data_IF_804353184195
#
_entry.id   IF_804353184195
#
_cell.length_a   1.000
_cell.length_b   1.000
_cell.length_c   1.000
_cell.angle_alpha   90.00
_cell.angle_beta   90.00
_cell.angle_gamma   90.00
#
_symmetry.space_group_name_H-M   'P 1'
#
loop_
_entity.id
_entity.type
_entity.pdbx_description
1 polymer ?
#
# COMPACT_ATOMS: atom_id res chain seq x y z
N UNK A 1 -20.12 28.97 51.96
CA UNK A 1 -21.32 28.10 51.90
C UNK A 1 -21.67 27.68 50.34
N UNK A 2 -21.55 26.34 49.52
CA UNK A 2 -21.49 26.07 48.37
C UNK A 2 -21.12 26.81 47.20
N UNK A 3 -20.54 26.29 46.20
CA UNK A 3 -20.88 25.88 44.97
C UNK A 3 -21.80 26.08 43.97
N UNK A 4 -21.13 25.94 43.10
CA UNK A 4 -20.24 25.46 42.03
C UNK A 4 -20.24 26.08 40.62
N UNK A 5 -19.71 25.36 39.41
CA UNK A 5 -19.38 24.97 38.25
C UNK A 5 -20.52 25.88 37.27
N UNK A 6 -19.70 26.23 35.76
CA UNK A 6 -19.54 25.16 34.71
C UNK A 6 -18.48 25.63 33.69
N UNK A 7 -17.55 24.82 33.35
CA UNK A 7 -16.74 25.12 32.13
C UNK A 7 -17.72 25.13 30.85
N UNK A 8 -17.33 25.81 30.19
CA UNK A 8 -17.71 25.86 28.51
C UNK A 8 -16.66 25.84 27.69
N UNK A 9 -16.62 24.22 27.37
CA UNK A 9 -15.77 23.43 26.13
C UNK A 9 -15.78 23.86 24.75
N UNK A 10 -15.13 24.61 24.78
CA UNK A 10 -14.70 24.95 23.08
C UNK A 10 -14.21 23.57 22.57
N UNK A 11 -15.52 22.85 22.07
CA UNK A 11 -15.24 21.37 21.18
C UNK A 11 -15.06 22.30 19.88
N UNK A 12 -13.71 22.89 19.28
CA UNK A 12 -13.08 22.38 17.77
C UNK A 12 -12.55 21.32 17.44
N UNK A 13 -13.51 20.36 17.00
CA UNK A 13 -12.83 19.30 15.89
C UNK A 13 -12.32 19.76 14.51
N UNK A 14 -11.39 19.61 14.79
CA UNK A 14 -10.09 20.36 13.46
C UNK A 14 -11.17 19.25 12.20
N UNK A 15 -11.69 20.64 11.02
CA UNK A 15 -12.10 20.21 10.09
C UNK A 15 -11.22 19.23 9.10
N UNK A 16 -11.28 17.70 9.63
CA UNK A 16 -10.33 16.75 8.32
C UNK A 16 -10.31 17.43 6.97
N UNK A 17 -8.86 17.64 6.93
CA UNK A 17 -8.69 17.97 5.24
C UNK A 17 -9.27 17.20 4.41
N UNK A 18 -10.12 16.67 3.48
CA UNK A 18 -10.38 15.74 3.15
C UNK A 18 -10.10 16.10 1.66
N UNK A 19 -9.41 15.11 0.80
CA UNK A 19 -8.41 15.27 -0.21
C UNK A 19 -9.30 16.09 -1.54
N UNK A 20 -9.35 16.69 -1.67
CA UNK A 20 -9.88 17.38 -3.02
C UNK A 20 -9.46 16.75 -4.07
N UNK A 21 -9.24 15.31 -4.42
CA UNK A 21 -9.28 14.51 -5.95
C UNK A 21 -11.09 15.17 -6.60
N UNK A 22 -10.52 15.61 -7.69
CA UNK A 22 -11.67 16.39 -8.69
C UNK A 22 -12.29 15.27 -9.47
N UNK A 23 -12.17 13.78 -8.73
CA UNK A 23 -12.59 12.49 -9.39
C UNK A 23 -12.55 11.53 -8.19
N UNK A 24 -12.71 10.09 -8.29
CA UNK A 24 -13.21 9.11 -7.16
C UNK A 24 -11.62 8.47 -7.70
N UNK A 25 -11.18 8.36 -6.30
CA UNK A 25 -9.69 7.50 -6.80
C UNK A 25 -9.91 5.61 -7.01
N UNK A 26 -9.01 5.39 -8.17
CA UNK A 26 -9.44 4.07 -8.10
C UNK A 26 -7.59 3.49 -7.74
N UNK A 27 -7.45 2.41 -7.04
CA UNK A 27 -6.27 2.20 -6.93
C UNK A 27 -6.31 0.78 -6.90
N UNK A 28 -5.37 -0.17 -8.29
CA UNK A 28 -4.80 -1.11 -8.04
C UNK A 28 -3.67 -1.93 -7.50
N UNK A 29 -3.65 -2.42 -6.59
CA UNK A 29 -2.45 -2.80 -6.02
C UNK A 29 -2.26 -4.43 -6.19
N UNK A 30 -0.78 -5.03 -6.42
CA UNK A 30 -0.51 -6.29 -7.15
C UNK A 30 0.82 -6.13 -5.82
N UNK A 31 0.47 -7.98 -5.14
CA UNK A 31 1.04 -8.41 -4.08
C UNK A 31 1.51 -9.80 -4.72
N UNK A 32 2.70 -10.26 -3.85
CA UNK A 32 3.10 -12.09 -3.71
C UNK A 32 3.54 -11.80 -5.25
N UNK A 33 4.09 -10.96 -5.79
CA UNK A 33 5.15 -11.56 -6.95
C UNK A 33 5.94 -12.81 -6.69
N UNK A 34 6.16 -13.42 -7.48
CA UNK A 34 7.21 -14.46 -6.95
C UNK A 34 7.81 -14.97 -8.84
N UNK A 35 8.53 -15.35 -9.04
CA UNK A 35 8.98 -16.51 -10.81
C UNK A 35 8.30 -16.90 -11.14
N UNK A 36 7.27 -18.06 -10.57
CA UNK A 36 6.28 -18.71 -11.31
C UNK A 36 4.85 -17.90 -11.33
N UNK A 37 4.74 -16.76 -11.18
CA UNK A 37 3.49 -15.91 -11.07
C UNK A 37 3.78 -15.01 -12.29
N UNK A 38 4.81 -14.81 -12.57
CA UNK A 38 5.09 -13.62 -13.37
C UNK A 38 4.62 -12.91 -15.09
N UNK A 39 4.58 -14.72 -15.56
CA UNK A 39 3.89 -14.67 -16.73
C UNK A 39 2.22 -14.05 -16.82
N UNK A 40 1.46 -13.99 -15.83
CA UNK A 40 0.48 -14.00 -14.68
C UNK A 40 0.01 -12.35 -14.47
N UNK A 41 1.09 -11.90 -14.38
CA UNK A 41 1.14 -10.61 -13.37
C UNK A 41 1.60 -9.85 -14.68
N UNK A 42 2.19 -10.13 -15.90
CA UNK A 42 2.64 -9.24 -17.24
C UNK A 42 1.38 -9.24 -17.81
N UNK A 43 0.48 -10.51 -18.35
CA UNK A 43 -0.58 -10.19 -18.96
C UNK A 43 -1.46 -9.27 -18.08
N UNK A 44 -1.87 -9.48 -16.73
CA UNK A 44 -2.56 -8.65 -16.27
C UNK A 44 -2.21 -7.12 -16.45
N UNK A 45 -0.88 -6.66 -16.20
CA UNK A 45 0.07 -5.70 -16.00
C UNK A 45 -0.73 -5.00 -17.75
N UNK A 46 -0.37 -5.82 -18.60
CA UNK A 46 -0.63 -5.76 -20.10
C UNK A 46 -2.31 -4.90 -20.37
N UNK A 47 -2.84 -5.49 -19.69
CA UNK A 47 -4.68 -5.34 -19.54
C UNK A 47 -4.84 -3.99 -18.87
N UNK A 48 -3.76 -3.79 -17.46
CA UNK A 48 -4.17 -2.19 -16.83
C UNK A 48 -3.54 -1.27 -17.88
N UNK A 49 -2.49 -1.24 -18.58
CA UNK A 49 -1.64 -0.51 -19.55
C UNK A 49 -3.05 -0.23 -20.84
N UNK A 50 -3.59 -0.92 -21.47
CA UNK A 50 -4.98 -1.03 -21.95
C UNK A 50 -5.80 0.42 -21.90
N UNK A 51 -5.96 -0.44 -19.69
CA UNK A 51 -7.24 0.63 -19.32
C UNK A 51 -6.09 2.10 -18.77
N UNK A 52 -5.37 2.50 -18.72
CA UNK A 52 -4.46 3.31 -18.30
C UNK A 52 -4.51 3.48 -17.06
N UNK A 53 -4.82 2.33 -16.27
CA UNK A 53 -4.54 2.13 -14.95
C UNK A 53 -3.52 1.78 -14.71
N UNK A 54 -2.68 2.36 -14.04
CA UNK A 54 -1.29 1.82 -12.86
C UNK A 54 -1.16 1.23 -11.69
N UNK A 55 -0.03 0.00 -11.74
CA UNK A 55 -0.20 -0.59 -10.33
C UNK A 55 0.57 -0.05 -9.45
N UNK A 56 0.13 -0.19 -8.38
CA UNK A 56 0.79 -0.48 -6.97
C UNK A 56 1.16 -1.75 -6.40
N UNK A 57 2.85 -2.26 -7.35
CA UNK A 57 3.94 -2.99 -6.40
C UNK A 57 3.73 -3.10 -5.18
N UNK A 58 3.18 -4.18 -4.84
CA UNK A 58 3.19 -4.59 -3.31
C UNK A 58 4.50 -5.37 -2.78
N UNK A 59 6.12 -5.17 -2.42
CA UNK A 59 6.90 -6.01 -2.36
C UNK A 59 7.22 -6.27 -0.92
N UNK A 60 7.16 -6.98 -0.84
CA UNK A 60 7.33 -7.90 1.00
C UNK A 60 8.69 -8.13 0.61
N UNK A 61 9.32 -7.73 1.49
CA UNK A 61 11.45 -7.56 1.87
C UNK A 61 11.20 -9.08 2.46
N UNK A 62 11.37 -9.86 1.31
CA UNK A 62 12.15 -11.34 2.33
C UNK A 62 13.63 -11.48 1.95
N UNK A 63 14.54 -11.66 3.01
CA UNK A 63 16.01 -11.89 2.42
C UNK A 63 16.14 -12.70 2.22
N UNK A 64 15.15 -14.35 1.49
CA UNK A 64 15.91 -14.88 0.60
C UNK A 64 15.33 -14.71 -0.44
N UNK A 65 14.16 -14.00 -1.05
CA UNK A 65 13.14 -13.83 -2.01
C UNK A 65 13.67 -12.50 -2.99
N UNK A 66 14.83 -11.94 -1.95
CA UNK A 66 15.45 -10.54 -2.73
C UNK A 66 16.32 -10.81 -2.26
N UNK A 67 17.25 -11.78 -2.64
CA UNK A 67 18.89 -12.25 -2.68
C UNK A 67 19.85 -11.35 -3.53
N UNK A 68 20.46 -9.72 -2.63
CA UNK A 68 20.44 -9.03 -3.28
C UNK A 68 21.67 -9.02 -4.16
N UNK A 69 22.53 -10.13 -4.36
CA UNK A 69 23.20 -10.54 -5.32
C UNK A 69 22.81 -11.28 -6.80
N UNK A 70 21.98 -11.21 -6.51
CA UNK A 70 21.07 -11.89 -8.00
C UNK A 70 20.35 -10.53 -8.92
N UNK A 71 21.11 -9.81 -9.41
CA UNK A 71 20.57 -9.01 -10.45
C UNK A 71 20.29 -9.04 -11.35
N UNK A 72 20.26 -10.70 -11.73
CA UNK A 72 18.94 -11.47 -12.82
C UNK A 72 17.86 -11.95 -12.39
N UNK A 73 17.41 -11.60 -11.09
CA UNK A 73 16.13 -11.74 -11.08
C UNK A 73 15.46 -11.39 -12.15
N UNK A 74 14.58 -12.38 -12.94
CA UNK A 74 13.39 -11.39 -13.83
C UNK A 74 12.39 -10.93 -13.20
N UNK A 75 11.71 -11.38 -11.95
CA UNK A 75 11.01 -10.44 -10.91
C UNK A 75 11.68 -9.04 -10.79
N UNK A 76 12.48 -9.08 -9.97
CA UNK A 76 13.24 -7.52 -10.04
C UNK A 76 13.13 -6.27 -11.49
N UNK A 77 13.97 -7.50 -12.58
CA UNK A 77 13.80 -6.79 -13.60
C UNK A 77 12.71 -6.09 -14.07
N UNK A 78 11.63 -6.84 -13.97
CA UNK A 78 10.03 -6.93 -14.33
C UNK A 78 9.17 -5.68 -13.62
N UNK A 79 9.67 -5.87 -12.55
CA UNK A 79 9.44 -4.37 -11.29
C UNK A 79 9.47 -3.43 -12.26
N UNK A 80 11.23 -3.03 -12.40
CA UNK A 80 11.72 -1.96 -12.50
C UNK A 80 11.45 -1.40 -13.77
N UNK A 81 11.67 -2.63 -14.94
CA UNK A 81 11.10 -1.93 -16.18
C UNK A 81 9.16 -0.88 -15.91
N UNK A 82 8.23 -1.74 -15.16
CA UNK A 82 7.29 -1.54 -14.50
C UNK A 82 7.20 -0.02 -13.77
N UNK A 83 7.87 0.25 -13.04
CA UNK A 83 8.13 1.77 -12.36
C UNK A 83 8.70 2.71 -13.00
N UNK A 84 9.86 2.20 -14.33
CA UNK A 84 9.97 3.16 -15.54
C UNK A 84 8.80 3.75 -15.87
N UNK A 85 7.88 3.40 -16.42
CA UNK A 85 6.64 3.24 -16.79
C UNK A 85 5.70 4.30 -15.32
N UNK A 86 4.58 4.00 -15.34
CA UNK A 86 3.60 4.54 -14.60
C UNK A 86 3.43 3.67 -13.28
N UNK A 87 3.78 2.35 -13.08
CA UNK A 87 3.79 1.58 -11.93
C UNK A 87 4.48 2.50 -10.54
N UNK A 88 4.33 2.16 -9.42
CA UNK A 88 5.02 2.10 -7.79
C UNK A 88 5.58 0.91 -7.41
N UNK A 89 6.34 1.28 -6.78
CA UNK A 89 6.33 0.57 -5.63
C UNK A 89 5.93 0.84 -4.14
N UNK A 90 5.73 -0.37 -3.54
CA UNK A 90 4.88 0.44 -2.43
C UNK A 90 5.80 -1.05 -1.31
N UNK A 91 6.07 -0.63 0.06
CA UNK A 91 6.73 -1.70 1.21
C UNK A 91 5.81 -2.10 1.36
N UNK A 92 5.74 -3.43 1.51
CA UNK A 92 4.46 -4.37 2.08
C UNK A 92 4.91 -5.08 3.43
N UNK A 93 4.88 -4.54 4.62
CA UNK A 93 5.30 -5.09 5.70
C UNK A 93 6.36 -5.07 6.09
N UNK A 94 6.76 -5.89 7.20
CA UNK A 94 8.34 -6.03 7.69
C UNK A 94 9.27 -6.83 7.05
N UNK A 95 10.42 -6.89 7.10
CA UNK A 95 11.06 -8.25 6.28
C UNK A 95 10.69 -8.98 7.85
N UNK A 96 10.76 -10.26 7.59
CA UNK A 96 10.51 -11.42 8.61
C UNK A 96 12.03 -11.84 9.33
N UNK A 97 12.10 -10.97 9.96
CA UNK A 97 13.47 -11.17 11.19
C UNK A 97 13.69 -12.79 11.52
N UNK A 98 12.66 -13.68 11.48
CA UNK A 98 12.96 -14.76 11.90
C UNK A 98 11.55 -15.60 11.82
N UNK A 99 11.81 -16.99 11.39
CA UNK A 99 10.64 -18.01 11.34
C UNK A 99 10.27 -18.49 12.27
N UNK A 100 8.88 -18.74 13.08
CA UNK A 100 7.86 -19.10 14.49
C UNK A 100 7.02 -18.38 14.92
N UNK A 101 6.54 -19.50 15.51
CA UNK A 101 5.61 -19.39 16.03
C UNK A 101 4.82 -17.36 16.78
N UNK A 102 5.98 -16.85 17.45
CA UNK A 102 6.04 -15.84 18.27
C UNK A 102 5.87 -14.36 16.81
N UNK A 103 6.43 -14.77 15.90
CA UNK A 103 6.49 -13.59 14.92
C UNK A 103 5.26 -13.88 14.12
N UNK A 104 3.92 -14.96 14.03
CA UNK A 104 2.90 -14.91 13.96
C UNK A 104 2.08 -14.48 14.57
N UNK A 105 1.87 -14.44 15.88
CA UNK A 105 1.17 -13.96 17.12
C UNK A 105 1.68 -12.70 17.71
N UNK A 106 2.34 -11.81 17.34
CA UNK A 106 2.79 -10.37 17.40
C UNK A 106 1.52 -9.92 16.81
N UNK A 107 0.76 -9.41 16.88
CA UNK A 107 -0.71 -8.89 15.99
C UNK A 107 0.64 -7.07 15.86
N UNK A 108 0.40 -7.72 14.47
CA UNK A 108 0.50 -5.82 13.84
C UNK A 108 -0.38 -4.95 14.66
N UNK A 109 -1.22 -5.17 14.57
CA UNK A 109 -2.27 -4.07 15.58
C UNK A 109 -1.63 -3.69 16.94
N UNK A 110 -0.74 -4.34 17.55
CA UNK A 110 -0.34 -3.34 18.53
C UNK A 110 1.25 -3.36 19.54
N UNK A 111 1.79 -3.67 17.63
CA UNK A 111 3.34 -3.29 17.62
C UNK A 111 3.90 -1.59 17.71
N UNK A 112 4.89 -2.04 19.62
CA UNK A 112 5.30 -0.34 19.75
C UNK A 112 5.80 0.32 18.77
N UNK A 113 6.09 1.64 18.89
CA UNK A 113 6.31 2.51 18.03
C UNK A 113 7.89 2.15 17.71
N UNK A 114 8.45 1.63 18.66
CA UNK A 114 10.01 1.93 18.70
C UNK A 114 10.22 0.20 17.75
N UNK A 115 9.81 -0.66 18.31
CA UNK A 115 9.70 -2.05 17.08
C UNK A 115 9.62 -1.96 16.06
N UNK A 116 8.51 -1.17 15.38
CA UNK A 116 8.42 -0.75 14.27
C UNK A 116 9.28 -0.16 13.12
N UNK A 117 9.59 0.69 14.14
CA UNK A 117 11.06 1.52 13.73
C UNK A 117 12.04 0.27 13.41
N UNK A 118 12.49 0.00 13.87
CA UNK A 118 13.26 -1.11 13.88
C UNK A 118 13.32 -2.02 12.84
N UNK A 119 11.97 -2.77 12.73
CA UNK A 119 11.24 -3.61 11.99
C UNK A 119 10.92 -2.63 9.94
N UNK A 120 11.27 -1.49 10.19
CA UNK A 120 10.87 -0.64 8.98
C UNK A 120 12.41 -0.83 8.66
N UNK A 121 13.25 -0.52 9.11
CA UNK A 121 14.63 0.02 8.94
C UNK A 121 14.78 -1.23 8.06
N UNK A 122 15.05 -2.40 8.85
CA UNK A 122 15.22 -3.52 8.09
C UNK A 122 14.89 -4.17 6.74
N UNK A 123 13.62 -4.09 6.59
CA UNK A 123 12.72 -3.87 5.58
C UNK A 123 12.88 -2.84 4.79
N UNK A 124 13.12 -1.48 4.89
CA UNK A 124 13.65 -0.69 3.96
C UNK A 124 15.45 -1.04 3.54
N UNK A 125 15.78 -1.25 4.25
CA UNK A 125 17.24 -1.50 3.99
C UNK A 125 17.60 -3.06 2.92
N UNK A 126 16.56 -3.87 3.26
CA UNK A 126 16.27 -5.28 2.40
C UNK A 126 15.91 -4.66 0.98
N UNK A 127 14.92 -3.75 0.43
CA UNK A 127 14.75 -3.21 -0.58
C UNK A 127 15.63 -2.23 -1.18
N UNK A 128 16.25 -1.27 -0.42
CA UNK A 128 17.34 -0.49 -1.10
C UNK A 128 18.30 -1.47 -1.45
N UNK A 129 18.75 -2.71 -0.82
CA UNK A 129 19.65 -3.45 -1.79
C UNK A 129 19.05 -4.53 -2.64
N UNK A 130 18.11 -4.40 -3.05
CA UNK A 130 17.46 -4.92 -4.08
C UNK A 130 17.17 -4.12 -5.54
N UNK A 131 17.54 -2.40 -4.80
CA UNK A 131 17.82 -1.22 -6.23
C UNK A 131 16.47 -0.57 -5.94
N UNK A 132 15.25 -0.95 -5.00
CA UNK A 132 14.44 -0.24 -4.82
C UNK A 132 14.39 0.13 -4.17
N UNK A 133 12.97 1.45 -3.88
CA UNK A 133 13.41 2.76 -2.79
C UNK A 133 11.55 3.10 -3.08
N UNK A 134 10.89 3.32 -2.06
CA UNK A 134 9.71 3.85 -1.94
C UNK A 134 9.33 4.96 -1.11
N UNK A 135 8.26 5.41 -0.60
CA UNK A 135 8.24 6.04 0.71
C UNK A 135 6.44 5.73 0.74
N UNK A 136 5.81 5.31 0.30
CA UNK A 136 4.89 4.43 0.28
C UNK A 136 4.39 2.90 1.44
N UNK A 137 4.17 3.01 2.83
CA UNK A 137 4.08 2.05 3.30
C UNK A 137 2.64 1.22 3.53
N UNK A 138 2.79 -0.21 3.17
CA UNK A 138 1.43 -1.40 3.72
C UNK A 138 1.70 -1.82 4.36
N UNK A 139 1.09 -1.60 5.84
CA UNK A 139 1.40 -3.35 6.56
C UNK A 139 1.03 -4.09 6.44
N UNK A 140 1.92 -5.01 7.71
CA UNK A 140 1.24 -6.75 6.76
C UNK A 140 -0.25 -6.79 7.26
N UNK A 141 -0.73 -7.74 6.39
CA UNK A 141 -1.89 -7.80 7.08
C UNK A 141 -3.09 -6.70 7.09
N UNK A 142 -2.64 -5.53 6.21
CA UNK A 142 -3.45 -4.60 6.05
C UNK A 142 -3.52 -4.05 7.42
N UNK A 143 -3.20 -3.81 8.77
CA UNK A 143 -3.15 -3.75 9.89
C UNK A 143 -2.32 -2.72 10.17
N UNK A 144 -2.32 -1.34 10.34
CA UNK A 144 -1.36 -0.93 11.28
C UNK A 144 -1.72 -0.44 12.61
N UNK A 145 -0.83 -0.41 13.79
CA UNK A 145 -1.16 0.45 14.99
C UNK A 145 -0.84 1.84 15.04
N UNK A 146 -1.14 2.47 15.87
CA UNK A 146 -0.87 3.82 16.12
C UNK A 146 0.83 4.05 16.37
N UNK A 147 1.53 3.03 16.94
CA UNK A 147 2.88 2.75 16.80
C UNK A 147 3.74 2.43 15.50
N UNK A 148 2.75 1.74 14.90
CA UNK A 148 3.25 1.61 13.12
C UNK A 148 3.45 2.29 12.48
N UNK A 149 1.97 3.47 12.83
CA UNK A 149 1.75 4.63 11.67
C UNK A 149 2.85 5.99 12.14
N UNK A 150 2.72 5.75 13.52
CA UNK A 150 4.06 7.14 14.18
C UNK A 150 5.73 6.34 13.43
N UNK A 151 5.86 5.14 13.77
CA UNK A 151 7.12 4.64 13.17
C UNK A 151 6.92 4.87 11.50
N UNK A 152 6.54 4.81 10.65
CA UNK A 152 6.38 4.94 9.32
C UNK A 152 6.52 6.55 9.08
N UNK A 153 6.02 7.42 9.72
CA UNK A 153 6.58 8.90 9.61
C UNK A 153 7.83 9.14 10.30
N UNK A 154 7.90 9.17 11.41
CA UNK A 154 9.03 9.33 11.82
C UNK A 154 10.58 8.59 10.81
N UNK A 155 9.92 7.52 9.86
CA UNK A 155 10.88 6.92 9.28
C UNK A 155 11.19 7.04 7.57
N UNK A 156 10.61 8.65 7.31
CA UNK A 156 10.12 9.24 6.49
C UNK A 156 9.28 8.78 5.33
N UNK A 157 8.43 7.61 5.46
CA UNK A 157 7.45 7.50 4.67
C UNK A 157 6.65 8.51 4.65
N UNK A 158 5.93 8.40 3.46
CA UNK A 158 5.02 9.71 3.00
C UNK A 158 3.53 9.12 2.80
N UNK A 159 3.26 7.82 2.53
CA UNK A 159 2.32 7.43 2.66
C UNK A 159 1.97 5.95 3.81
N UNK A 160 0.81 5.96 4.28
CA UNK A 160 0.43 4.83 4.66
C UNK A 160 -0.60 3.63 4.51
N UNK A 161 -1.05 2.64 3.83
CA UNK A 161 -2.21 2.24 3.11
C UNK A 161 -2.76 1.12 3.86
N UNK A 162 -3.40 1.37 4.69
CA UNK A 162 -4.41 -0.02 5.71
C UNK A 162 -5.21 -0.50 5.00
N UNK A 163 -6.32 -1.56 5.83
CA UNK A 163 -7.30 -1.70 5.12
C UNK A 163 -8.26 -1.15 5.04
N UNK A 164 -8.39 0.04 5.73
CA UNK A 164 -9.40 1.33 5.83
C UNK A 164 -9.68 2.57 5.15
N UNK A 165 -7.75 2.67 4.98
CA UNK A 165 -7.93 3.85 4.28
C UNK A 165 -6.43 3.73 4.00
N UNK A 166 -6.06 5.46 3.35
CA UNK A 166 -5.05 5.83 2.98
C UNK A 166 -4.60 7.00 3.96
N UNK A 167 -3.89 6.93 4.50
CA UNK A 167 -3.44 8.00 5.17
C UNK A 167 -2.01 8.89 4.61
N UNK A 168 -1.89 9.73 4.34
CA UNK A 168 -0.94 11.09 4.21
C UNK A 168 -0.25 11.21 5.62
N UNK A 169 1.22 10.50 5.59
CA UNK A 169 1.80 10.83 6.65
C UNK A 169 2.55 11.92 7.06
N UNK A 170 2.49 13.10 5.86
CA UNK A 170 2.86 14.10 6.12
C UNK A 170 1.58 15.45 6.45
N UNK A 171 0.35 15.13 6.66
CA UNK A 171 -0.33 15.94 6.29
C UNK A 171 -1.18 15.19 7.63
N UNK A 172 -1.89 14.59 7.59
CA UNK A 172 -2.50 13.58 8.51
C UNK A 172 -3.72 12.75 8.22
N UNK A 173 -3.78 13.66 6.52
CA UNK A 173 -5.41 13.67 6.47
C UNK A 173 -5.74 11.71 5.84
N UNK A 174 -6.58 11.48 6.18
CA UNK A 174 -6.80 10.46 5.29
C UNK A 174 -8.34 10.09 4.65
N UNK A 175 -7.76 9.41 3.55
CA UNK A 175 -8.87 8.62 2.54
C UNK A 175 -9.41 7.58 2.89
N UNK A 176 -10.16 8.10 3.81
CA UNK A 176 -11.56 6.26 4.71
C UNK A 176 -11.68 5.98 3.13
N UNK A 177 -11.21 4.00 2.77
CA UNK A 177 -11.91 3.45 1.72
C UNK A 177 -11.35 2.08 2.37
N UNK A 178 -12.36 1.02 2.52
CA UNK A 178 -12.06 0.23 2.67
C UNK A 178 -11.35 -1.18 1.62
N UNK A 179 -10.48 -1.41 2.11
CA UNK A 179 -9.68 -2.10 0.52
C UNK A 179 -10.58 -3.40 0.42
N UNK A 180 -10.51 -4.04 -1.22
CA UNK A 180 -11.06 -5.07 -1.28
C UNK A 180 -10.11 -6.36 -1.62
N UNK A 181 -10.21 -7.18 -1.32
CA UNK A 181 -9.07 -8.24 -1.22
C UNK A 181 -9.51 -10.00 -1.74
N UNK A 182 -8.73 -10.29 -2.56
CA UNK A 182 -9.10 -11.46 -3.28
C UNK A 182 -7.86 -12.00 -3.10
N UNK A 183 -7.79 -13.11 -1.86
CA UNK A 183 -6.85 -13.69 -1.11
C UNK A 183 -6.87 -15.35 -1.11
N UNK A 184 -5.85 -16.27 -0.80
CA UNK A 184 -5.96 -17.51 -0.84
C UNK A 184 -6.80 -18.39 0.10
N UNK A 185 -7.55 -17.76 1.10
CA UNK A 185 -8.35 -18.28 2.06
C UNK A 185 -9.61 -18.32 1.56
N UNK A 186 -10.01 -17.33 0.16
CA UNK A 186 -11.04 -17.75 -0.29
C UNK A 186 -10.79 -18.29 -1.76
N UNK A 187 -11.66 -19.61 -2.02
CA UNK A 187 -11.63 -20.36 -2.99
C UNK A 187 -12.47 -19.53 -4.05
N UNK A 188 -11.97 -18.82 -5.09
CA UNK A 188 -12.65 -18.27 -5.85
C UNK A 188 -13.92 -18.82 -6.44
N UNK A 189 -15.19 -18.81 -5.46
CA UNK A 189 -16.42 -19.07 -5.43
C UNK A 189 -16.97 -17.95 -6.48
N UNK A 190 -17.91 -18.46 -7.53
CA UNK A 190 -18.18 -17.35 -8.36
C UNK A 190 -19.10 -16.10 -7.70
N UNK A 191 -19.36 -16.08 -6.33
CA UNK A 191 -19.84 -15.24 -5.78
C UNK A 191 -18.90 -14.24 -4.96
N UNK A 192 -18.07 -14.43 -4.96
CA UNK A 192 -16.67 -13.52 -4.20
C UNK A 192 -16.61 -12.62 -5.17
N UNK A 193 -16.45 -13.12 -6.72
CA UNK A 193 -16.30 -12.19 -7.69
C UNK A 193 -16.92 -11.51 -7.81
N UNK A 194 -18.55 -11.68 -8.32
CA UNK A 194 -19.34 -11.16 -8.10
C UNK A 194 -19.40 -10.15 -6.81
N UNK A 195 -19.42 -10.17 -5.93
CA UNK A 195 -19.36 -9.46 -4.57
C UNK A 195 -18.28 -8.67 -4.75
N UNK A 196 -17.26 -8.52 -5.12
CA UNK A 196 -15.80 -8.00 -5.83
C UNK A 196 -16.70 -6.51 -6.76
N UNK A 197 -16.96 -7.50 -7.71
CA UNK A 197 -17.46 -6.52 -8.97
C UNK A 197 -18.42 -5.74 -8.50
N UNK A 198 -19.60 -6.27 -7.78
CA UNK A 198 -20.84 -5.08 -7.49
C UNK A 198 -20.37 -4.55 -5.82
N UNK A 199 -19.35 -4.43 -5.36
CA UNK A 199 -18.99 -3.79 -4.22
C UNK A 199 -17.98 -2.71 -4.79
N UNK A 200 -17.25 -2.98 -5.99
CA UNK A 200 -16.51 -1.43 -6.36
C UNK A 200 -17.62 -0.88 -7.05
N UNK A 201 -17.83 -1.31 -8.21
CA UNK A 201 -19.57 -0.58 -9.23
C UNK A 201 -19.89 0.54 -7.96
N UNK A 202 -20.36 -0.42 -7.04
CA UNK A 202 -21.20 0.90 -5.96
C UNK A 202 -20.62 1.83 -5.47
N UNK A 203 -19.11 1.64 -4.82
CA UNK A 203 -18.39 2.24 -4.25
C UNK A 203 -18.43 3.51 -5.61
N UNK A 204 -18.18 3.35 -6.69
CA UNK A 204 -17.96 4.14 -7.72
C UNK A 204 -18.95 5.12 -8.28
N UNK A 205 -19.95 4.50 -8.76
CA UNK A 205 -21.55 5.27 -8.49
C UNK A 205 -21.70 6.50 -7.18
N UNK A 206 -20.85 5.62 -6.28
CA UNK A 206 -21.65 6.87 -5.02
C UNK A 206 -20.39 7.40 -4.77
N UNK A 207 -19.41 8.05 -5.40
CA UNK A 207 -18.72 9.00 -5.16
C UNK A 207 -17.67 8.58 -4.24
N UNK A 208 -17.08 7.43 -3.95
CA UNK A 208 -16.21 6.65 -3.35
C UNK A 208 -15.02 5.97 -3.77
N UNK A 209 -13.62 6.14 -3.34
CA UNK A 209 -12.88 5.62 -3.87
C UNK A 209 -12.57 4.01 -3.66
N UNK A 210 -12.16 3.42 -4.94
CA UNK A 210 -12.24 1.78 -4.74
C UNK A 210 -10.83 1.48 -4.89
N UNK A 211 -10.44 0.73 -3.75
CA UNK A 211 -8.82 0.03 -4.04
C UNK A 211 -9.07 -1.67 -3.81
N UNK A 212 -8.43 -2.11 -5.00
CA UNK A 212 -8.51 -3.51 -5.05
C UNK A 212 -6.95 -4.10 -4.81
N UNK A 213 -6.68 -5.16 -4.07
CA UNK A 213 -5.45 -6.19 -3.59
C UNK A 213 -5.67 -7.48 -4.56
N UNK A 214 -4.86 -8.05 -5.16
CA UNK A 214 -4.55 -8.62 -6.04
C UNK A 214 -3.54 -9.59 -5.73
N UNK A 215 -3.41 -11.01 -5.38
CA UNK A 215 -2.18 -11.81 -4.93
C UNK A 215 -2.20 -12.60 -6.29
N UNK A 216 -0.10 -12.29 -7.01
CA UNK A 216 -0.50 -12.19 -7.75
C UNK A 216 -0.61 -14.01 -8.49
N UNK A 217 -0.80 -15.22 -7.14
CA UNK A 217 -0.78 -16.30 -7.42
C UNK A 217 -2.75 -16.75 -7.85
N UNK A 218 -3.37 -15.71 -7.18
CA UNK A 218 -5.25 -15.99 -6.96
C UNK A 218 -5.00 -15.81 -9.07
N UNK A 219 -4.26 -14.64 -9.76
CA UNK A 219 -4.40 -14.69 -11.45
C UNK A 219 -4.40 -15.77 -11.88
N UNK A 220 -4.02 -16.57 -11.84
CA UNK A 220 -4.00 -17.88 -12.34
C UNK A 220 -5.57 -18.68 -12.70
N UNK A 221 -6.28 -18.49 -11.49
CA UNK A 221 -7.56 -19.03 -11.28
C UNK A 221 -8.88 -18.36 -12.24
N UNK A 222 -9.29 -19.07 -12.98
CA UNK A 222 -10.22 -18.89 -14.48
C UNK A 222 -11.33 -17.76 -14.47
N UNK A 223 -11.48 -17.58 -12.84
CA UNK A 223 -12.82 -16.57 -12.87
C UNK A 223 -12.07 -15.29 -11.82
N UNK A 224 -10.82 -15.30 -11.40
CA UNK A 224 -10.79 -14.60 -10.31
C UNK A 224 -9.84 -12.95 -11.71
N UNK A 225 -9.06 -13.57 -12.56
CA UNK A 225 -8.70 -12.42 -13.80
C UNK A 225 -9.45 -11.38 -14.18
N UNK A 226 -11.17 -11.70 -14.74
CA UNK A 226 -12.08 -11.08 -15.36
C UNK A 226 -12.52 -10.52 -14.59
N UNK A 227 -12.92 -11.27 -13.48
CA UNK A 227 -13.67 -10.39 -12.35
C UNK A 227 -13.10 -9.68 -11.83
N UNK A 228 -11.54 -9.23 -11.52
CA UNK A 228 -10.81 -8.01 -11.04
C UNK A 228 -10.99 -6.79 -12.10
N UNK A 229 -10.80 -7.50 -14.06
CA UNK A 229 -11.11 -6.78 -14.66
C UNK A 229 -12.40 -5.79 -14.74
N UNK A 230 -13.63 -6.63 -14.71
CA UNK A 230 -14.84 -6.27 -14.54
C UNK A 230 -14.86 -5.49 -13.91
N UNK A 231 -14.38 -5.41 -12.03
CA UNK A 231 -14.57 -4.53 -11.56
C UNK A 231 -13.59 -2.99 -11.45
N UNK A 232 -12.86 -2.76 -12.22
CA UNK A 232 -11.77 -1.95 -12.53
C UNK A 232 -12.87 -1.06 -13.82
N UNK A 233 -13.26 -2.08 -14.78
CA UNK A 233 -14.32 -1.44 -15.94
C UNK A 233 -15.22 -0.42 -15.60
N UNK A 234 -15.51 -1.62 -14.07
CA UNK A 234 -17.07 -0.94 -13.62
C UNK A 234 -16.74 0.50 -12.94
N UNK A 235 -16.08 0.23 -12.17
CA UNK A 235 -15.10 1.48 -11.78
C UNK A 235 -14.83 2.72 -12.46
N UNK A 236 -14.35 2.56 -13.59
CA UNK A 236 -13.81 3.74 -14.65
C UNK A 236 -15.30 3.85 -15.07
N UNK A 237 -15.65 3.27 -15.46
CA UNK A 237 -17.32 3.54 -16.40
C UNK A 237 -18.04 4.72 -15.69
N UNK A 238 -17.52 4.45 -14.29
CA UNK A 238 -18.43 5.68 -13.20
C UNK A 238 -17.66 6.92 -13.43
N UNK A 239 -16.33 6.76 -13.73
CA UNK A 239 -15.61 7.83 -13.40
C UNK A 239 -14.43 7.93 -12.26
N UNK A 240 -14.24 6.67 -11.97
CA UNK A 240 -12.73 6.87 -11.21
C UNK A 240 -11.53 6.94 -11.73
N UNK A 241 -10.94 7.49 -10.92
CA UNK A 241 -9.94 8.23 -11.56
C UNK A 241 -8.50 7.39 -11.30
N UNK A 242 -7.38 6.35 -12.10
CA UNK A 242 -6.63 5.71 -11.59
C UNK A 242 -5.70 6.21 -11.39
N UNK A 243 -5.10 5.81 -9.72
CA UNK A 243 -3.85 6.49 -9.03
C UNK A 243 -3.17 5.28 -8.60
N UNK A 244 -1.75 5.64 -7.90
CA UNK A 244 -1.01 4.65 -6.98
C UNK A 244 -1.39 5.11 -5.51
N UNK A 245 -0.93 4.69 -4.75
CA UNK A 245 -0.74 5.05 -3.76
C UNK A 245 0.45 6.04 -3.16
N UNK A 246 1.05 5.79 -4.09
CA UNK A 246 2.32 7.21 -3.81
C UNK A 246 1.42 7.72 -4.14
N UNK A 247 0.50 8.25 -5.24
CA UNK A 247 -0.17 9.41 -5.57
C UNK A 247 -1.14 10.45 -4.17
N UNK A 248 -0.86 9.54 -2.91
CA UNK A 248 -1.49 10.00 -1.91
C UNK A 248 -0.43 10.79 -0.91
N UNK A 249 0.42 10.93 -1.41
CA UNK A 249 1.43 11.92 -0.57
C UNK A 249 1.42 13.32 -0.96
N UNK A 250 1.55 14.06 -0.29
CA UNK A 250 1.07 15.39 -0.64
C UNK A 250 2.58 15.81 -0.91
N UNK A 251 3.01 16.48 -1.76
CA UNK A 251 4.08 16.88 -1.93
C UNK A 251 4.74 18.26 -1.09
N UNK A 252 6.06 17.55 -0.14
CA UNK A 252 6.39 17.97 1.12
C UNK A 252 7.16 19.10 0.59
N UNK A 253 7.32 20.64 0.36
CA UNK A 253 8.63 21.38 0.21
C UNK A 253 9.88 20.53 0.18
N UNK A 254 10.95 20.68 -0.43
CA UNK A 254 11.92 20.65 -0.59
C UNK A 254 13.07 21.14 0.42
N UNK A 255 12.43 21.97 1.05
CA UNK A 255 12.75 22.69 2.70
C UNK A 255 12.92 22.32 3.86
N UNK A 256 11.66 21.47 3.84
CA UNK A 256 11.27 20.65 5.15
C UNK A 256 11.69 19.01 4.63
N UNK A 257 12.90 18.69 4.07
CA UNK A 257 13.44 17.63 3.90
C UNK A 257 14.50 17.54 5.01
N UNK A 258 14.44 16.22 5.97
CA UNK A 258 15.56 16.27 7.20
C UNK A 258 16.46 15.83 6.28
N UNK A 259 17.67 16.88 6.20
CA UNK A 259 18.71 16.26 5.61
C UNK A 259 19.40 15.26 5.63
N UNK A 260 20.16 14.64 4.53
CA UNK A 260 20.57 13.93 4.50
C UNK A 260 21.78 13.69 4.91
N UNK A 261 22.07 12.84 6.40
CA UNK A 261 23.43 12.66 7.24
C UNK A 261 24.56 12.85 6.16
N UNK A 262 24.87 14.18 5.87
CA UNK A 262 26.90 13.52 4.93
C UNK A 262 27.28 12.92 5.50
N UNK A 263 27.58 11.91 5.11
CA UNK A 263 28.66 11.08 5.65
C UNK A 263 30.26 11.39 5.36
N UNK A 264 31.28 12.57 5.77
CA UNK A 264 32.21 12.75 5.12
C UNK A 264 32.97 12.14 4.72
N UNK A 265 33.37 11.85 3.57
CA UNK A 265 34.49 11.19 3.27
C UNK A 265 36.12 11.25 3.40
N UNK A 266 36.10 11.45 4.22
CA UNK A 266 37.47 11.69 4.95
C UNK A 266 37.83 10.73 6.11
N UNK A 267 36.61 9.70 6.68
CA UNK A 267 37.02 8.62 7.97
C UNK A 267 36.94 7.84 7.57
N UNK A 268 38.33 7.21 6.79
CA UNK A 268 38.91 5.80 6.50
C UNK A 268 39.98 5.75 6.75
#
# INVERSE_FOLDING_TARGET
MRRGDTWLSGNGHPRQAEWVFVSTPLVVSLSGLEHRSLDSCADFAAELDRRHVPLSLLISPRPTDLDARDHRSPMLSWVADRVGGRDTVSLHGFARVSPGLRSRLAPAARLPAHEAGLRLVAASAVLEQAGLRTRTFVPPRWLASPGTVLAAQRRGFSVCADAMGVRDLGTGRVLRSRIRILGPGEVAEPWWCRALVLGAGRAARRGRAVRLAVEAQTLAKPAVRPAILDAIDLALHHGADPVTYASFATARPEAERVPTPRIPHEAW
#
